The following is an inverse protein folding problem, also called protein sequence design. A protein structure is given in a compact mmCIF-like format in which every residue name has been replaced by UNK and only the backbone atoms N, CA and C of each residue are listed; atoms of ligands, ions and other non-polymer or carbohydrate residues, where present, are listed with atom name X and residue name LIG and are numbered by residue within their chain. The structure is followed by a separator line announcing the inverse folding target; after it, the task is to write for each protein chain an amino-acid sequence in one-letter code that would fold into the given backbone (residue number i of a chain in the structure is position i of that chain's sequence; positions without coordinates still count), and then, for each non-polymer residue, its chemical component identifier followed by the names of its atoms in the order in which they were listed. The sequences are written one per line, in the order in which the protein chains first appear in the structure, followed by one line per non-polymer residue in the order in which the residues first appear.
data_IF_149966226421
#
_entry.id   IF_149966226421
#
_cell.length_a   1.000
_cell.length_b   1.000
_cell.length_c   1.000
_cell.angle_alpha   90.00
_cell.angle_beta   90.00
_cell.angle_gamma   90.00
#
_symmetry.space_group_name_H-M   'P 1'
#
loop_
_entity.id
_entity.type
_entity.pdbx_description
1 polymer ?
#
# COMPACT_ATOMS: atom_id res chain seq x y z
N UNK A 1 -17.80 -25.83 -5.49
CA UNK A 1 -17.31 -24.46 -5.17
C UNK A 1 -18.71 -24.39 -4.47
N UNK A 2 -18.68 -24.12 -2.84
CA UNK A 2 -19.94 -23.46 -2.94
C UNK A 2 -19.86 -22.39 -2.30
N UNK A 3 -20.92 -21.54 -3.03
CA UNK A 3 -21.06 -20.05 -3.12
C UNK A 3 -21.02 -19.27 -1.39
N UNK A 4 -20.60 -19.11 -1.57
CA UNK A 4 -20.52 -18.30 -0.02
C UNK A 4 -21.85 -17.25 -0.01
N UNK A 5 -21.89 -17.23 1.34
CA UNK A 5 -23.20 -15.67 1.16
C UNK A 5 -22.60 -14.91 1.07
N UNK A 6 -22.75 -13.88 0.95
CA UNK A 6 -22.63 -12.00 1.04
C UNK A 6 -22.17 -11.82 2.69
N UNK A 7 -21.17 -11.30 2.90
CA UNK A 7 -20.55 -10.55 4.62
C UNK A 7 -20.97 -9.31 4.08
N UNK A 8 -21.36 -8.75 3.80
CA UNK A 8 -21.43 -7.28 3.51
C UNK A 8 -22.64 -7.01 4.88
N UNK A 9 -22.09 -5.58 5.96
CA UNK A 9 -22.85 -5.25 6.93
C UNK A 9 -22.81 -6.41 8.25
N UNK A 10 -22.82 -7.22 8.02
CA UNK A 10 -22.22 -8.36 9.35
C UNK A 10 -21.70 -7.79 10.26
N UNK A 11 -21.90 -7.63 11.35
CA UNK A 11 -21.45 -7.27 12.44
C UNK A 11 -22.04 -8.31 13.64
N UNK A 12 -21.60 -8.32 15.03
CA UNK A 12 -22.20 -9.31 16.42
C UNK A 12 -23.38 -9.19 16.25
N UNK A 13 -24.40 -8.11 15.75
CA UNK A 13 -25.45 -7.97 16.57
C UNK A 13 -26.27 -7.93 15.18
N UNK A 14 -25.84 -7.60 13.35
CA UNK A 14 -26.44 -7.13 12.35
C UNK A 14 -26.23 -8.55 11.49
N UNK A 15 -28.05 -9.13 11.26
CA UNK A 15 -27.76 -9.88 9.94
C UNK A 15 -26.73 -8.72 8.84
N UNK A 16 -26.06 -10.14 8.11
CA UNK A 16 -25.57 -9.35 6.85
C UNK A 16 -26.32 -9.68 5.57
N UNK A 17 -25.92 -9.14 4.50
CA UNK A 17 -26.88 -9.28 3.10
C UNK A 17 -27.32 -10.51 2.80
N UNK A 18 -26.15 -11.44 2.95
CA UNK A 18 -26.37 -13.15 2.99
C UNK A 18 -26.69 -13.46 1.23
N UNK A 19 -27.09 -12.42 0.57
CA UNK A 19 -27.22 -12.63 -1.07
C UNK A 19 -25.96 -13.77 -1.61
N UNK A 20 -26.00 -14.84 -2.42
CA UNK A 20 -24.78 -14.73 -3.33
C UNK A 20 -23.71 -14.20 -3.56
N UNK A 21 -22.18 -14.42 -3.27
CA UNK A 21 -21.61 -14.22 -3.51
C UNK A 21 -21.23 -14.23 -5.09
N UNK A 22 -20.44 -13.10 -5.52
CA UNK A 22 -20.28 -13.21 -6.66
C UNK A 22 -18.82 -12.76 -6.94
N UNK A 23 -17.79 -12.15 -5.56
CA UNK A 23 -16.48 -12.60 -5.76
C UNK A 23 -15.92 -11.96 -4.25
N UNK A 24 -14.92 -12.00 -4.36
CA UNK A 24 -14.19 -11.75 -2.59
C UNK A 24 -13.30 -10.55 -2.58
N UNK A 25 -13.14 -9.72 -2.14
CA UNK A 25 -12.55 -7.92 -2.04
C UNK A 25 -10.87 -8.57 -1.86
N UNK A 26 -10.50 -8.17 -2.58
CA UNK A 26 -8.67 -8.19 -2.55
C UNK A 26 -8.34 -7.59 -0.98
N UNK A 27 -9.17 -6.88 -0.42
CA UNK A 27 -8.48 -6.13 0.49
C UNK A 27 -8.48 -6.64 2.37
N UNK A 28 -10.17 -7.41 1.94
CA UNK A 28 -10.83 -7.69 3.17
C UNK A 28 -10.87 -9.35 3.16
N UNK A 29 -10.63 -9.47 1.98
CA UNK A 29 -10.81 -11.12 1.85
C UNK A 29 -12.25 -11.85 2.19
N UNK A 30 -12.99 -10.54 2.19
CA UNK A 30 -14.79 -10.90 2.82
C UNK A 30 -15.28 -11.28 1.58
N UNK A 31 -16.69 -12.05 1.24
CA UNK A 31 -17.17 -12.53 -0.04
C UNK A 31 -18.31 -11.44 -0.07
N UNK A 32 -18.54 -10.80 -1.38
CA UNK A 32 -19.51 -9.67 -1.57
C UNK A 32 -20.70 -10.21 -2.80
N UNK A 33 -22.13 -9.37 -2.96
CA UNK A 33 -22.53 -9.96 -3.90
C UNK A 33 -22.32 -8.35 -4.92
N UNK A 34 -23.06 -8.43 -5.93
CA UNK A 34 -23.07 -7.66 -7.44
C UNK A 34 -23.50 -6.36 -6.65
N UNK A 35 -24.44 -6.80 -5.55
CA UNK A 35 -24.99 -4.71 -4.67
C UNK A 35 -23.69 -4.45 -4.24
N UNK A 36 -22.85 -5.18 -3.06
CA UNK A 36 -22.17 -4.62 -2.22
C UNK A 36 -20.86 -4.95 -2.46
N UNK A 37 -20.23 -4.69 -3.52
CA UNK A 37 -18.78 -4.45 -4.14
C UNK A 37 -18.79 -4.49 -5.71
N UNK A 38 -17.79 -3.96 -6.15
CA UNK A 38 -17.50 -3.71 -7.35
C UNK A 38 -16.61 -4.93 -7.78
N UNK A 39 -16.40 -5.06 -9.16
CA UNK A 39 -15.21 -5.83 -10.11
C UNK A 39 -15.14 -5.39 -10.97
N UNK A 40 -13.65 -4.33 -10.73
CA UNK A 40 -13.01 -4.23 -11.71
C UNK A 40 -12.22 -5.07 -13.24
N UNK A 41 -11.80 -4.83 -13.82
CA UNK A 41 -11.47 -5.48 -14.75
C UNK A 41 -9.96 -6.39 -14.37
N UNK A 42 -9.00 -5.34 -13.97
CA UNK A 42 -7.26 -5.59 -13.52
C UNK A 42 -7.71 -6.68 -12.16
N UNK A 43 -8.62 -7.65 -12.22
CA UNK A 43 -8.87 -8.93 -11.17
C UNK A 43 -9.27 -7.66 -9.47
N UNK A 44 -9.11 -6.70 -9.98
CA UNK A 44 -9.91 -5.50 -8.79
C UNK A 44 -10.94 -5.65 -7.76
N UNK A 45 -11.37 -6.53 -7.13
CA UNK A 45 -12.40 -7.04 -6.78
C UNK A 45 -12.76 -6.28 -5.38
N UNK A 46 -13.44 -5.51 -5.08
CA UNK A 46 -13.46 -4.55 -3.62
C UNK A 46 -15.00 -4.64 -3.23
N UNK A 47 -15.00 -4.89 -2.03
CA UNK A 47 -16.54 -4.59 -1.60
C UNK A 47 -16.55 -3.22 -1.22
N UNK A 48 -17.69 -2.78 -0.79
CA UNK A 48 -18.72 -1.71 -0.76
C UNK A 48 -17.98 -0.83 0.92
N UNK A 49 -17.72 -1.87 1.79
CA UNK A 49 -16.90 -1.13 3.20
C UNK A 49 -16.27 -0.29 2.92
N UNK A 50 -16.68 0.96 3.60
CA UNK A 50 -15.62 2.17 3.66
C UNK A 50 -14.44 2.16 3.44
N UNK A 51 -13.39 1.62 4.14
CA UNK A 51 -12.39 1.05 4.19
C UNK A 51 -11.58 0.96 2.94
N UNK A 52 -12.48 0.00 2.29
CA UNK A 52 -12.06 -0.87 1.22
C UNK A 52 -12.38 -0.17 0.10
N UNK A 53 -13.33 0.77 -0.41
CA UNK A 53 -13.37 1.53 -0.85
C UNK A 53 -12.42 3.06 -0.97
N UNK A 54 -12.77 3.00 0.22
CA UNK A 54 -11.42 4.72 0.12
C UNK A 54 -10.11 3.89 -0.46
N UNK A 55 -9.28 2.98 -0.01
CA UNK A 55 -8.53 2.04 -1.10
C UNK A 55 -8.73 2.01 -1.97
N UNK A 56 -9.76 1.82 -2.87
CA UNK A 56 -9.91 1.88 -4.44
C UNK A 56 -10.00 2.95 -4.61
N UNK A 57 -10.55 3.86 -4.25
CA UNK A 57 -10.82 5.83 -5.04
C UNK A 57 -9.50 6.06 -4.58
N UNK A 58 -8.57 6.03 -3.42
CA UNK A 58 -7.02 6.34 -3.37
C UNK A 58 -6.65 5.86 -4.74
N UNK A 59 -6.54 4.56 -4.81
CA UNK A 59 -6.05 3.67 -6.08
C UNK A 59 -6.40 3.96 -7.40
N UNK A 60 -7.58 4.32 -7.58
CA UNK A 60 -7.95 5.10 -9.10
C UNK A 60 -7.76 6.65 -9.07
N UNK A 61 -7.36 7.39 -8.20
CA UNK A 61 -6.74 9.12 -8.28
C UNK A 61 -5.27 8.81 -8.07
N UNK A 62 -4.40 7.59 -7.64
CA UNK A 62 -3.16 7.51 -8.11
C UNK A 62 -3.03 7.31 -9.61
N UNK A 63 -3.95 6.22 -10.24
CA UNK A 63 -3.45 5.82 -11.97
C UNK A 63 -4.23 6.59 -12.54
N UNK A 64 -5.19 7.16 -12.11
CA UNK A 64 -5.49 8.95 -12.84
C UNK A 64 -4.73 9.99 -13.05
N UNK A 65 -3.84 10.57 -12.20
CA UNK A 65 -2.75 11.31 -12.03
C UNK A 65 -1.90 10.73 -12.60
N UNK A 66 -1.35 9.01 -12.30
CA UNK A 66 -0.16 9.13 -13.33
C UNK A 66 -0.18 9.16 -14.76
N UNK A 67 -1.48 9.00 -15.15
CA UNK A 67 -2.30 8.71 -16.63
C UNK A 67 -1.73 10.22 -17.11
N UNK A 68 -2.15 11.08 -16.54
CA UNK A 68 -2.12 12.17 -16.56
C UNK A 68 -0.70 13.28 -17.10
N UNK A 69 0.22 12.61 -16.38
CA UNK A 69 1.62 13.06 -15.89
C UNK A 69 2.35 12.23 -16.83
N UNK A 70 2.36 11.32 -17.13
CA UNK A 70 2.84 10.00 -18.08
C UNK A 70 3.88 10.89 -19.09
N UNK A 71 2.31 11.47 -20.15
CA UNK A 71 3.22 12.34 -21.18
C UNK A 71 4.53 13.38 -20.53
N UNK A 72 4.32 14.31 -20.29
CA UNK A 72 5.41 14.88 -19.39
C UNK A 72 6.60 14.01 -18.96
N UNK A 73 6.41 13.00 -18.17
CA UNK A 73 7.21 11.86 -17.79
C UNK A 73 8.17 11.79 -18.82
N UNK A 74 7.21 11.45 -20.46
CA UNK A 74 8.08 11.11 -21.69
C UNK A 74 8.57 11.59 -22.06
N UNK A 75 8.34 13.51 -21.83
CA UNK A 75 9.26 14.32 -22.75
C UNK A 75 10.44 14.73 -21.81
N UNK A 76 10.88 13.68 -20.67
CA UNK A 76 11.84 14.39 -19.55
C UNK A 76 11.86 15.66 -19.18
N UNK A 77 10.02 15.85 -18.52
CA UNK A 77 9.74 16.95 -17.83
C UNK A 77 9.80 16.10 -16.42
N UNK A 78 9.22 16.93 -15.11
CA UNK A 78 8.91 16.56 -13.83
C UNK A 78 7.61 16.22 -13.86
N UNK A 79 7.29 15.48 -13.75
CA UNK A 79 6.02 14.48 -12.86
C UNK A 79 5.28 15.40 -12.32
N UNK A 80 5.55 16.71 -12.01
CA UNK A 80 4.72 17.44 -11.07
C UNK A 80 4.04 18.23 -12.30
N UNK A 81 2.45 18.26 -11.92
CA UNK A 81 2.07 19.11 -12.69
C UNK A 81 1.89 20.39 -12.72
N UNK A 82 2.11 21.12 -13.76
CA UNK A 82 2.74 22.77 -14.14
C UNK A 82 4.52 23.11 -14.03
N UNK A 83 4.71 21.62 -13.56
CA UNK A 83 6.39 21.86 -13.63
C UNK A 83 7.29 21.14 -15.24
N UNK A 84 7.88 22.45 -15.78
CA UNK A 84 8.44 22.02 -16.80
C UNK A 84 10.19 21.64 -16.45
N UNK A 85 10.42 21.50 -15.35
CA UNK A 85 12.25 21.18 -15.09
C UNK A 85 12.62 19.95 -15.54
N UNK A 86 13.54 19.84 -15.58
CA UNK A 86 14.18 18.51 -16.66
C UNK A 86 14.69 17.30 -15.22
N UNK A 87 13.47 16.41 -15.19
CA UNK A 87 13.76 14.94 -14.21
C UNK A 87 14.78 14.37 -14.39
N UNK A 88 15.34 13.98 -13.17
CA UNK A 88 16.50 13.72 -12.55
C UNK A 88 16.20 12.12 -12.11
N UNK A 89 15.16 12.33 -10.65
CA UNK A 89 14.97 11.61 -9.82
C UNK A 89 14.06 10.70 -9.24
N UNK A 90 14.28 9.47 -9.66
CA UNK A 90 13.02 8.55 -9.61
C UNK A 90 12.59 8.31 -7.83
N UNK A 91 10.86 8.66 -7.81
CA UNK A 91 9.98 8.24 -6.52
C UNK A 91 10.10 6.61 -6.64
N UNK A 92 10.63 6.69 -5.20
CA UNK A 92 10.54 4.84 -4.89
C UNK A 92 8.89 4.42 -4.81
N UNK A 93 8.05 5.13 -4.63
CA UNK A 93 6.70 4.26 -4.35
C UNK A 93 6.15 4.72 -6.44
N UNK A 94 5.84 5.31 -6.82
CA UNK A 94 4.86 5.93 -8.25
C UNK A 94 5.82 5.63 -9.12
N UNK A 95 7.28 5.34 -9.23
CA UNK A 95 8.29 4.83 -10.12
C UNK A 95 8.50 6.51 -11.25
N UNK A 96 7.70 7.61 -11.04
CA UNK A 96 7.63 8.26 -11.77
C UNK A 96 9.24 9.55 -11.37
N UNK A 97 9.90 10.05 -12.48
CA UNK A 97 11.01 11.32 -12.63
C UNK A 97 10.43 12.45 -12.44
N UNK A 98 11.22 13.33 -11.33
CA UNK A 98 10.89 14.43 -10.76
C UNK A 98 12.39 15.37 -10.92
N UNK A 99 11.90 16.34 -10.81
CA UNK A 99 13.19 17.43 -10.25
C UNK A 99 13.45 17.02 -8.87
N UNK A 100 14.66 18.12 -8.26
CA UNK A 100 14.83 18.11 -6.90
C UNK A 100 14.37 18.68 -6.24
N UNK A 101 13.43 19.79 -6.39
CA UNK A 101 12.62 20.57 -5.59
C UNK A 101 11.31 19.62 -5.25
N UNK A 102 10.39 18.69 -6.49
CA UNK A 102 9.25 17.72 -5.80
C UNK A 102 10.00 16.36 -5.43
N UNK A 103 11.09 16.06 -5.31
CA UNK A 103 11.44 14.72 -4.43
C UNK A 103 12.05 14.99 -2.72
N UNK A 104 11.50 14.71 -2.31
CA UNK A 104 12.70 14.43 -0.91
C UNK A 104 12.65 13.19 -0.41
N UNK A 105 13.43 13.14 0.93
CA UNK A 105 14.07 11.59 1.59
C UNK A 105 12.60 11.32 2.79
N UNK A 106 12.46 10.41 2.67
CA UNK A 106 11.23 10.18 3.02
C UNK A 106 11.50 10.22 4.96
N UNK A 107 10.86 10.98 5.48
CA UNK A 107 10.55 11.11 6.65
C UNK A 107 10.39 9.45 7.28
N UNK A 108 11.57 9.02 8.05
CA UNK A 108 11.68 8.02 8.76
C UNK A 108 11.56 8.00 10.29
N UNK A 109 10.42 8.62 10.51
CA UNK A 109 10.05 8.65 11.97
C UNK A 109 9.68 7.05 11.69
N UNK A 110 10.52 6.42 12.30
CA UNK A 110 10.72 4.68 12.74
C UNK A 110 9.10 4.29 14.04
N UNK A 111 8.18 4.03 13.40
CA UNK A 111 7.17 3.55 14.19
C UNK A 111 7.61 2.20 14.04
N UNK A 112 8.48 1.20 13.00
CA UNK A 112 8.54 0.35 12.80
C UNK A 112 9.42 -0.97 13.77
N UNK A 113 10.16 0.32 15.19
CA UNK A 113 11.40 -0.88 16.02
C UNK A 113 10.40 -0.87 17.50
N UNK A 114 9.24 -0.39 17.48
CA UNK A 114 9.18 -0.06 19.28
C UNK A 114 8.06 -1.11 19.76
N UNK A 115 7.83 -2.18 18.74
CA UNK A 115 6.56 -3.13 19.11
C UNK A 115 7.10 -4.74 19.63
N UNK A 116 8.67 -4.64 18.87
CA UNK A 116 9.02 -6.51 19.42
C UNK A 116 9.88 -6.32 20.16
N UNK A 117 10.10 -5.59 20.28
CA UNK A 117 11.70 -5.24 21.76
C UNK A 117 11.00 -5.23 23.20
N UNK A 118 9.86 -4.16 23.23
CA UNK A 118 9.20 -3.52 24.55
C UNK A 118 8.23 -5.29 24.94
N UNK A 119 8.03 -5.92 24.13
CA UNK A 119 7.32 -6.97 24.09
C UNK A 119 8.06 -8.11 24.60
N UNK A 120 9.05 -7.94 24.59
CA UNK A 120 10.21 -9.41 25.28
C UNK A 120 10.91 -8.79 26.66
N UNK A 121 10.88 -7.81 27.28
CA UNK A 121 11.24 -6.88 28.10
C UNK A 121 10.04 -7.42 29.34
N UNK A 122 8.52 -7.27 28.72
CA UNK A 122 7.88 -7.08 29.75
C UNK A 122 6.33 -8.52 30.10
N UNK A 123 6.76 -9.08 29.66
CA UNK A 123 5.98 -10.16 29.66
C UNK A 123 6.31 -12.03 29.07
N UNK A 124 6.62 -12.52 29.95
CA UNK A 124 6.96 -14.28 30.19
C UNK A 124 7.83 -14.63 29.14
N UNK A 125 8.83 -14.55 29.71
CA UNK A 125 9.47 -15.66 28.95
C UNK A 125 9.19 -17.32 29.40
N UNK A 126 9.11 -17.95 28.60
CA UNK A 126 9.26 -19.47 28.91
C UNK A 126 9.62 -20.34 27.14
N UNK A 127 10.10 -20.49 27.02
CA UNK A 127 10.41 -21.67 26.36
C UNK A 127 11.72 -21.74 25.28
N UNK A 128 12.50 -22.44 25.55
CA UNK A 128 13.53 -23.29 25.00
C UNK A 128 14.47 -22.15 23.35
N UNK A 129 15.17 -21.88 24.28
CA UNK A 129 16.95 -22.20 23.35
C UNK A 129 17.18 -23.24 22.73
N UNK A 130 16.88 -23.61 21.88
CA UNK A 130 18.01 -24.97 20.73
C UNK A 130 17.95 -23.90 19.77
N UNK A 131 19.15 -24.29 19.51
CA UNK A 131 19.34 -24.51 17.95
C UNK A 131 19.60 -23.67 16.81
N UNK A 132 20.68 -22.65 16.65
CA UNK A 132 21.21 -21.93 15.56
C UNK A 132 22.45 -22.31 15.41
N UNK A 133 23.15 -23.00 14.28
CA UNK A 133 24.48 -23.71 13.63
C UNK A 133 24.73 -22.06 13.45
N UNK A 134 26.25 -22.21 13.29
CA UNK A 134 26.79 -20.71 13.09
C UNK A 134 27.17 -21.18 11.46
N UNK A 135 26.55 -20.02 10.86
CA UNK A 135 26.69 -20.35 9.08
C UNK A 135 26.92 -18.81 8.67
N UNK A 136 28.21 -18.86 8.35
CA UNK A 136 28.26 -17.30 7.36
C UNK A 136 27.97 -15.60 7.86
N UNK A 137 29.01 -15.02 8.28
CA UNK A 137 28.27 -13.39 7.99
C UNK A 137 27.66 -13.68 6.26
N UNK A 138 26.54 -12.79 6.27
CA UNK A 138 25.97 -12.02 5.17
C UNK A 138 27.12 -11.04 4.70
N UNK A 139 27.32 -11.37 3.19
CA UNK A 139 27.81 -10.97 2.25
C UNK A 139 26.65 -9.91 2.17
N UNK A 140 26.92 -8.48 2.86
CA UNK A 140 26.35 -7.58 2.40
C UNK A 140 26.49 -7.18 1.49
N UNK A 141 25.76 -7.30 0.42
CA UNK A 141 25.35 -6.46 -0.66
C UNK A 141 25.66 -5.44 -0.87
N UNK A 142 26.25 -4.47 -1.25
CA UNK A 142 26.71 -3.49 -1.29
C UNK A 142 25.61 -2.31 -1.71
N UNK A 143 25.40 -1.30 -0.32
CA UNK A 143 23.97 -0.50 -0.27
C UNK A 143 24.54 0.21 -1.48
N UNK A 144 23.68 -0.40 -2.54
CA UNK A 144 23.23 0.40 -4.10
C UNK A 144 21.93 1.35 -3.83
N UNK A 145 21.89 1.86 -2.50
CA UNK A 145 20.54 2.89 -1.60
C UNK A 145 20.83 4.33 -1.74
N UNK A 146 21.47 4.53 -2.93
CA UNK A 146 20.77 6.24 -2.85
C UNK A 146 19.75 6.51 -2.14
N UNK A 147 19.50 7.36 -1.22
CA UNK A 147 18.10 8.13 -0.22
C UNK A 147 16.74 7.32 -1.21
N UNK A 148 16.14 6.87 -0.51
CA UNK A 148 14.78 6.51 -0.96
C UNK A 148 13.79 7.53 -1.63
N UNK A 149 14.06 8.26 -2.61
CA UNK A 149 13.61 9.54 -2.94
C UNK A 149 11.95 9.54 -2.99
N UNK A 150 10.85 9.91 -2.04
CA UNK A 150 9.43 9.87 -2.10
C UNK A 150 9.23 11.57 -2.93
N UNK A 151 8.25 11.41 -4.26
CA UNK A 151 7.50 12.47 -4.50
C UNK A 151 6.59 13.31 -3.47
N UNK A 152 6.30 14.73 -3.57
CA UNK A 152 5.17 15.49 -2.73
C UNK A 152 4.00 14.89 -3.20
N UNK A 153 3.78 14.41 -4.06
CA UNK A 153 2.23 13.80 -4.30
C UNK A 153 2.13 12.48 -3.24
N UNK A 154 3.12 11.93 -3.29
CA UNK A 154 3.16 10.19 -2.63
C UNK A 154 3.42 10.32 -1.00
N UNK A 155 4.10 11.52 -1.05
CA UNK A 155 4.34 11.88 0.56
C UNK A 155 2.94 12.35 1.51
N UNK A 156 1.68 13.42 0.55
CA UNK A 156 0.74 14.12 0.88
C UNK A 156 -0.30 12.49 1.45
N UNK A 157 -0.36 11.75 0.03
CA UNK A 157 -1.08 10.39 0.46
C UNK A 157 -1.08 9.50 1.66
N UNK A 158 0.48 9.33 2.06
CA UNK A 158 0.57 8.91 3.50
C UNK A 158 -0.37 9.37 4.49
N UNK A 159 -0.50 10.53 4.97
CA UNK A 159 -1.36 11.27 6.00
C UNK A 159 -2.79 10.75 5.56
N UNK A 160 -3.57 10.79 4.42
CA UNK A 160 -4.54 10.27 4.28
C UNK A 160 -4.94 8.73 4.96
N UNK A 161 -3.64 7.81 4.87
CA UNK A 161 -4.10 6.76 5.28
C UNK A 161 -3.84 5.83 6.59
N UNK A 162 -3.86 7.02 7.07
CA UNK A 162 -3.27 7.16 8.76
C UNK A 162 -5.18 7.42 9.64
#
# INVERSE_FOLDING_TARGET
MSAQPCRYGSSFMRRGCGRRAVSECVYCTRPFCAAHGERGEDYTHVCAGRRCRAKLEDLREQTGWRARVAGSNGRNECAMEACRERMRHQCSRCRLLFCREHVRSPDIRDRSLKSTFDNIIHGRALIALASLPAGRPEQLLPAAEGPSLICAHCATRRTRRS
#
